data_IF_851288825249
#
_entry.id   IF_851288825249
#
_cell.length_a   1.000
_cell.length_b   1.000
_cell.length_c   1.000
_cell.angle_alpha   90.00
_cell.angle_beta   90.00
_cell.angle_gamma   90.00
#
_symmetry.space_group_name_H-M   'P 1'
#
loop_
_entity.id
_entity.type
_entity.pdbx_description
1 polymer ?
#
# COMPACT_ATOMS: atom_id res chain seq x y z
N UNK A 1 -9.08 -15.45 -3.03
CA UNK A 1 -9.54 -14.50 -3.47
C UNK A 1 -8.50 -13.85 -5.04
N UNK A 2 -8.71 -13.97 -6.49
CA UNK A 2 -7.95 -13.70 -7.37
C UNK A 2 -7.40 -11.64 -7.76
N UNK A 3 -6.69 -11.16 -7.26
CA UNK A 3 -6.17 -10.06 -6.77
C UNK A 3 -5.22 -10.03 -8.09
N UNK A 4 -5.48 -8.72 -9.10
CA UNK A 4 -4.62 -8.75 -10.13
C UNK A 4 -3.12 -8.28 -9.70
N UNK A 5 -3.54 -7.20 -8.70
CA UNK A 5 -2.56 -6.86 -7.94
C UNK A 5 -2.48 -6.37 -6.37
N UNK A 6 -1.53 -6.51 -5.52
CA UNK A 6 -1.08 -6.54 -4.35
C UNK A 6 0.10 -5.58 -3.88
N UNK A 7 -0.02 -4.54 -3.33
CA UNK A 7 1.25 -3.77 -2.80
C UNK A 7 1.39 -3.38 -1.64
N UNK A 8 2.30 -3.69 -1.18
CA UNK A 8 2.45 -3.23 0.53
C UNK A 8 2.68 -1.54 0.49
N UNK A 9 2.54 -0.85 1.24
CA UNK A 9 2.92 0.13 1.84
C UNK A 9 3.07 0.42 3.51
N UNK A 10 4.26 0.41 3.97
CA UNK A 10 4.79 1.09 5.18
C UNK A 10 4.06 1.94 5.28
N UNK A 11 4.15 2.26 6.95
CA UNK A 11 4.11 3.88 7.74
C UNK A 11 4.57 5.23 6.85
N UNK A 12 5.77 4.98 6.44
CA UNK A 12 6.95 6.25 6.16
C UNK A 12 6.02 6.47 4.47
N UNK A 13 6.01 5.47 3.47
CA UNK A 13 5.14 5.20 2.39
C UNK A 13 3.94 5.79 2.08
N UNK A 14 2.79 5.85 3.26
CA UNK A 14 1.75 6.04 3.61
C UNK A 14 2.02 7.64 3.71
N UNK A 15 2.70 7.91 5.07
CA UNK A 15 2.96 9.65 5.11
C UNK A 15 3.53 10.37 4.07
N UNK A 16 4.50 9.46 3.08
CA UNK A 16 4.75 10.56 2.13
C UNK A 16 3.63 10.45 0.97
N UNK A 17 2.90 10.40 1.38
CA UNK A 17 1.00 10.84 0.07
C UNK A 17 0.90 11.88 0.87
N UNK A 18 1.62 12.69 1.93
CA UNK A 18 1.04 14.13 1.76
C UNK A 18 1.97 15.32 1.00
N UNK A 19 2.64 14.84 0.13
CA UNK A 19 2.98 15.57 -1.29
C UNK A 19 2.33 15.22 -2.40
N UNK A 20 1.62 14.36 -2.21
CA UNK A 20 0.60 14.61 -3.61
C UNK A 20 -0.83 15.13 -3.56
N UNK A 21 -1.41 15.62 -4.55
CA UNK A 21 -2.59 15.99 -4.75
C UNK A 21 -3.67 15.33 -4.11
N UNK A 22 -4.51 15.53 -3.39
CA UNK A 22 -5.98 14.81 -3.35
C UNK A 22 -5.78 13.10 -2.62
N UNK A 23 -4.86 12.90 -1.56
CA UNK A 23 -4.49 11.40 -1.22
C UNK A 23 -5.72 10.93 -0.58
N UNK A 24 -5.94 9.34 -0.95
CA UNK A 24 -7.16 8.99 -0.80
C UNK A 24 -7.63 8.86 0.99
N UNK A 25 -6.79 9.49 1.70
CA UNK A 25 -6.54 9.62 3.22
C UNK A 25 -6.05 10.28 3.68
N UNK A 26 -5.67 10.97 4.87
CA UNK A 26 -5.29 11.96 5.67
C UNK A 26 -3.91 11.28 5.86
N UNK A 27 -2.56 11.79 5.26
CA UNK A 27 -1.36 11.12 5.74
C UNK A 27 -0.99 11.43 6.95
N UNK A 28 -1.22 12.49 7.46
CA UNK A 28 -0.85 12.75 9.34
C UNK A 28 -1.65 12.29 9.87
N UNK A 29 -2.79 11.42 9.80
CA UNK A 29 -3.10 10.50 11.02
C UNK A 29 -2.41 9.10 10.88
N UNK A 30 -1.58 8.74 10.16
CA UNK A 30 -0.85 7.64 9.89
C UNK A 30 0.31 7.40 11.23
N UNK A 31 -0.54 6.80 12.33
CA UNK A 31 0.43 6.20 13.28
C UNK A 31 1.59 5.40 12.53
N UNK A 32 2.87 5.09 13.68
CA UNK A 32 4.04 4.21 13.76
C UNK A 32 3.57 2.70 13.45
N UNK A 33 4.08 2.08 12.90
CA UNK A 33 3.69 0.88 12.15
C UNK A 33 2.36 0.68 11.65
N UNK A 34 1.58 1.61 11.41
CA UNK A 34 0.23 0.87 10.90
C UNK A 34 0.68 0.91 8.87
N UNK A 35 0.42 -0.12 8.80
CA UNK A 35 0.49 -0.78 7.18
C UNK A 35 -0.67 -0.50 6.13
N UNK A 36 -0.34 0.12 5.06
CA UNK A 36 -1.06 -0.21 3.89
C UNK A 36 -1.24 -1.10 2.96
N UNK A 37 -2.23 -1.52 1.85
CA UNK A 37 -2.36 -2.63 1.15
C UNK A 37 -3.17 -1.94 -0.10
N UNK A 38 -2.46 -1.78 -0.95
CA UNK A 38 -3.25 -1.43 -2.50
C UNK A 38 -3.77 -2.88 -2.81
N UNK A 39 -5.05 -2.88 -3.41
CA UNK A 39 -5.22 -4.48 -3.78
C UNK A 39 -6.12 -4.29 -5.23
N UNK A 40 -5.69 -4.68 -6.19
CA UNK A 40 -6.33 -4.38 -7.20
C UNK A 40 -7.37 -5.75 -7.98
N UNK A 41 -8.38 -5.59 -8.35
CA UNK A 41 -9.29 -6.87 -8.68
C UNK A 41 -9.64 -6.23 -10.50
N UNK A 42 -9.42 -7.52 -11.20
CA UNK A 42 -9.40 -6.90 -12.93
C UNK A 42 -10.29 -8.08 -12.85
N UNK A 43 -11.76 -8.06 -13.70
CA UNK A 43 -12.38 -9.32 -14.33
C UNK A 43 -13.26 -8.46 -15.33
N UNK A 44 -13.38 -9.57 -16.62
CA UNK A 44 -14.50 -8.61 -17.56
C UNK A 44 -15.49 -9.43 -17.41
N UNK A 45 -16.30 -10.04 -16.01
CA UNK A 45 -17.63 -10.32 -15.05
C UNK A 45 -18.21 -9.15 -14.46
N UNK A 46 -18.52 -8.79 -13.88
CA UNK A 46 -19.30 -7.47 -13.54
C UNK A 46 -19.71 -8.23 -11.93
N UNK A 47 -19.91 -9.63 -12.15
CA UNK A 47 -20.68 -10.21 -10.93
C UNK A 47 -19.27 -11.04 -10.57
N UNK A 48 -18.46 -10.98 -10.86
CA UNK A 48 -17.21 -11.70 -10.52
C UNK A 48 -16.90 -10.13 -10.03
N UNK A 49 -16.64 -9.23 -10.28
CA UNK A 49 -16.28 -7.87 -9.25
C UNK A 49 -16.75 -7.44 -8.50
N UNK A 50 -18.26 -7.54 -8.82
CA UNK A 50 -19.35 -7.68 -7.37
C UNK A 50 -19.02 -8.62 -6.06
N UNK A 51 -18.66 -9.66 -6.16
CA UNK A 51 -18.77 -10.71 -5.85
C UNK A 51 -17.17 -10.38 -4.72
N UNK A 52 -16.29 -10.00 -5.34
CA UNK A 52 -14.98 -9.80 -4.65
C UNK A 52 -14.74 -8.13 -4.38
N UNK A 53 -15.68 -7.36 -4.31
CA UNK A 53 -15.81 -6.57 -3.72
C UNK A 53 -16.82 -6.96 -2.21
N UNK A 54 -17.59 -7.57 -2.58
CA UNK A 54 -19.00 -8.26 -1.24
C UNK A 54 -17.46 -8.84 0.12
N UNK A 55 -16.97 -9.83 -0.55
CA UNK A 55 -16.05 -10.75 -0.03
C UNK A 55 -14.67 -9.54 0.63
N UNK A 56 -14.14 -8.74 0.18
CA UNK A 56 -13.57 -7.81 0.66
C UNK A 56 -13.86 -7.09 2.09
N UNK A 57 -15.48 -6.62 1.92
CA UNK A 57 -15.65 -6.06 2.79
C UNK A 57 -16.50 -6.63 4.39
N UNK A 58 -16.67 -7.81 3.50
CA UNK A 58 -16.94 -9.12 4.83
C UNK A 58 -15.71 -9.57 5.44
N UNK A 59 -14.39 -9.33 4.52
CA UNK A 59 -13.32 -9.74 5.16
C UNK A 59 -13.11 -8.50 6.30
N UNK A 60 -12.91 -7.24 6.06
CA UNK A 60 -12.85 -5.93 6.33
C UNK A 60 -13.57 -5.87 7.76
N UNK A 61 -14.36 -6.16 7.62
CA UNK A 61 -15.43 -6.09 9.45
C UNK A 61 -14.96 -7.17 10.43
N UNK A 62 -14.40 -8.28 9.31
CA UNK A 62 -14.17 -9.45 10.22
C UNK A 62 -12.80 -9.18 11.39
N UNK A 63 -12.36 -8.77 10.31
CA UNK A 63 -10.45 -8.69 10.91
C UNK A 63 -10.29 -7.48 11.64
N UNK A 64 -10.26 -7.16 12.95
CA UNK A 64 -10.10 -6.30 13.97
C UNK A 64 -8.58 -5.38 13.46
N UNK A 65 -7.34 -6.28 13.15
CA UNK A 65 -6.15 -5.80 12.33
C UNK A 65 -6.42 -4.55 11.07
N UNK A 66 -7.52 -4.60 10.60
CA UNK A 66 -8.41 -3.58 9.56
C UNK A 66 -8.61 -2.60 10.22
N UNK A 67 -8.14 -1.51 10.31
CA UNK A 67 -8.58 -0.24 10.67
C UNK A 67 -9.30 0.64 9.43
N UNK A 68 -9.45 0.75 8.51
CA UNK A 68 -10.38 1.49 7.62
C UNK A 68 -10.04 0.62 6.31
N UNK A 69 -10.89 0.68 5.40
CA UNK A 69 -11.13 -0.24 3.99
C UNK A 69 -11.82 1.12 3.32
N UNK A 70 -11.32 1.46 1.89
CA UNK A 70 -11.69 2.36 1.17
C UNK A 70 -11.82 1.67 -0.20
N UNK A 71 -13.39 1.53 -0.50
CA UNK A 71 -13.06 1.22 -1.83
C UNK A 71 -13.23 1.92 -2.99
N UNK A 72 -12.38 1.80 -4.30
CA UNK A 72 -12.35 2.90 -5.36
C UNK A 72 -12.95 1.86 -6.64
N UNK A 73 -13.77 2.63 -7.09
CA UNK A 73 -14.20 2.10 -8.74
C UNK A 73 -14.15 2.68 -9.52
N UNK A 74 -14.39 4.16 -9.17
CA UNK A 74 -13.87 5.33 -10.01
C UNK A 74 -13.15 5.52 -10.92
N UNK A 75 -12.58 5.69 -12.24
CA UNK A 75 -11.80 5.64 -12.65
C UNK A 75 -10.40 6.82 -12.15
N UNK A 76 -10.82 7.86 -12.20
CA UNK A 76 -10.12 9.05 -12.12
C UNK A 76 -9.43 8.77 -10.51
N UNK A 77 -10.39 8.57 -9.67
CA UNK A 77 -9.64 8.13 -8.13
C UNK A 77 -8.90 6.84 -8.04
N UNK A 78 -9.30 5.97 -9.00
CA UNK A 78 -8.40 4.63 -9.65
C UNK A 78 -6.88 4.90 -9.65
N UNK A 79 -6.67 6.19 -11.10
CA UNK A 79 -5.20 6.50 -11.70
C UNK A 79 -4.92 7.73 -10.52
N UNK A 80 -5.59 8.54 -9.56
CA UNK A 80 -5.35 9.15 -8.49
C UNK A 80 -4.18 8.33 -7.69
N UNK A 81 -4.89 7.24 -7.16
CA UNK A 81 -4.12 6.16 -6.58
C UNK A 81 -2.51 5.16 -6.94
N UNK A 82 -2.47 5.22 -8.49
CA UNK A 82 -1.68 4.81 -9.10
C UNK A 82 -0.48 5.68 -8.97
N UNK A 83 -1.04 6.97 -9.30
CA UNK A 83 -0.37 8.34 -9.84
C UNK A 83 0.52 8.21 -8.14
N UNK A 84 -0.16 8.38 -7.14
CA UNK A 84 0.39 8.47 -5.83
C UNK A 84 1.68 7.31 -6.03
N UNK A 85 1.49 6.23 -5.76
CA UNK A 85 1.96 4.89 -5.70
C UNK A 85 3.36 4.78 -6.56
N UNK A 86 3.44 5.14 -7.79
CA UNK A 86 4.61 5.31 -8.46
C UNK A 86 5.55 6.73 -8.27
N UNK A 87 4.31 7.38 -7.71
CA UNK A 87 5.49 8.48 -7.28
C UNK A 87 6.00 8.59 -5.72
N UNK A 88 5.66 7.23 -5.04
CA UNK A 88 6.75 7.42 -3.92
C UNK A 88 8.11 7.30 -3.66
N UNK A 89 9.31 6.24 -4.87
CA UNK A 89 10.08 6.05 -4.81
C UNK A 89 10.81 7.97 -5.52
N UNK A 90 10.22 8.25 -6.19
CA UNK A 90 10.99 9.78 -6.60
C UNK A 90 10.90 10.53 -5.95
N UNK A 91 9.89 10.62 -5.39
CA UNK A 91 9.01 11.60 -3.72
C UNK A 91 10.22 11.58 -2.98
N UNK A 92 10.20 10.43 -2.17
CA UNK A 92 11.01 10.10 -1.17
C UNK A 92 12.62 9.99 -1.62
N UNK A 93 13.23 9.94 -2.81
CA UNK A 93 14.35 10.53 -3.35
C UNK A 93 14.94 12.00 -3.22
N UNK A 94 13.96 12.74 -3.55
CA UNK A 94 14.28 13.91 -3.34
C UNK A 94 14.30 14.28 -1.87
N UNK A 95 13.72 13.90 -0.90
CA UNK A 95 13.02 14.21 0.34
C UNK A 95 14.41 13.69 1.29
N UNK A 96 15.32 13.00 0.68
CA UNK A 96 16.19 12.13 1.41
C UNK A 96 17.48 13.12 1.88
N UNK A 97 18.15 12.47 2.67
CA UNK A 97 19.28 13.93 3.23
C UNK A 97 20.85 13.71 1.99
N UNK A 98 21.12 15.06 2.13
CA UNK A 98 22.12 14.69 1.04
C UNK A 98 23.21 13.71 1.43
N UNK A 99 23.84 12.94 0.71
CA UNK A 99 25.34 12.18 1.01
C UNK A 99 24.17 10.84 1.28
N UNK A 100 23.13 10.67 1.04
CA UNK A 100 22.56 9.36 1.79
C UNK A 100 22.06 8.89 -0.11
N UNK A 101 21.81 7.53 0.11
CA UNK A 101 21.00 6.96 -1.22
C UNK A 101 19.87 5.96 -0.78
N UNK A 102 18.84 5.91 -1.82
CA UNK A 102 17.46 5.12 -1.16
C UNK A 102 17.97 3.62 -1.60
N UNK A 103 17.79 2.68 -0.70
CA UNK A 103 18.07 1.29 -1.11
C UNK A 103 16.78 0.84 -1.76
N UNK A 104 16.41 0.67 -2.92
CA UNK A 104 15.45 -0.21 -3.84
C UNK A 104 14.87 -1.44 -2.56
N UNK A 105 13.99 -1.73 -2.18
CA UNK A 105 13.10 -2.71 -1.72
C UNK A 105 11.68 -3.29 -2.85
N UNK A 106 12.06 -3.08 -3.85
CA UNK A 106 11.77 -3.48 -4.90
C UNK A 106 11.61 -5.39 -5.14
N UNK A 107 11.01 -6.03 -4.29
CA UNK A 107 10.50 -7.22 -4.15
C UNK A 107 9.32 -7.63 -4.21
N UNK A 108 9.42 -8.76 -5.10
CA UNK A 108 7.91 -9.66 -4.98
C UNK A 108 8.49 -10.99 -4.19
N UNK A 109 6.92 -11.35 -3.67
CA UNK A 109 7.15 -12.42 -2.57
C UNK A 109 5.67 -13.11 -2.61
N UNK A 110 5.64 -14.48 -2.56
CA UNK A 110 3.89 -14.96 -2.32
C UNK A 110 3.46 -14.05 -1.20
N UNK A 111 2.31 -13.81 -1.67
CA UNK A 111 1.15 -13.28 -0.29
C UNK A 111 1.59 -14.01 0.86
N UNK A 112 1.50 -15.18 0.98
CA UNK A 112 2.01 -16.15 2.27
C UNK A 112 3.33 -15.59 2.77
N UNK A 113 4.18 -15.33 2.27
CA UNK A 113 5.25 -14.93 3.14
C UNK A 113 6.00 -13.41 3.19
N UNK A 114 4.87 -12.39 2.67
CA UNK A 114 4.95 -11.17 2.52
C UNK A 114 5.42 -10.72 4.27
N UNK A 115 4.56 -11.47 5.24
CA UNK A 115 4.79 -11.03 6.48
C UNK A 115 6.15 -11.12 6.79
N UNK A 116 6.88 -12.32 6.74
CA UNK A 116 8.05 -12.96 7.34
C UNK A 116 8.97 -12.25 6.31
N UNK A 117 8.88 -11.50 5.23
CA UNK A 117 10.08 -10.92 4.50
C UNK A 117 9.78 -9.47 4.97
N UNK A 118 8.76 -8.78 5.23
CA UNK A 118 9.00 -7.62 5.51
C UNK A 118 9.65 -7.70 6.79
N UNK A 119 9.26 -8.33 8.01
CA UNK A 119 9.59 -8.26 9.27
C UNK A 119 11.43 -9.01 9.25
N UNK A 120 11.95 -9.52 8.15
CA UNK A 120 13.41 -9.37 8.01
C UNK A 120 14.20 -8.43 7.63
N UNK A 121 13.21 -8.02 6.52
CA UNK A 121 13.69 -6.69 6.02
C UNK A 121 14.22 -5.43 7.84
N UNK A 122 12.60 -5.31 8.50
CA UNK A 122 13.30 -4.53 9.85
C UNK A 122 13.75 -4.48 10.15
N UNK A 123 14.08 -5.80 10.72
CA UNK A 123 15.34 -6.62 11.35
C UNK A 123 16.66 -5.90 11.14
N UNK A 124 16.65 -6.18 9.72
CA UNK A 124 17.91 -6.01 8.64
C UNK A 124 18.16 -4.25 9.28
N UNK A 125 17.37 -3.40 8.83
CA UNK A 125 17.47 -2.15 8.87
C UNK A 125 17.89 -1.64 10.34
N UNK A 126 17.24 -2.26 11.68
CA UNK A 126 17.12 -2.19 12.45
C UNK A 126 19.05 -2.23 12.85
N UNK A 127 19.21 -3.41 12.70
CA UNK A 127 20.55 -4.08 13.46
C UNK A 127 21.58 -2.93 12.16
N UNK A 128 21.61 -2.25 11.41
CA UNK A 128 22.33 -1.17 10.62
C UNK A 128 22.41 -0.20 10.21
N UNK A 129 21.53 0.62 11.33
CA UNK A 129 21.45 1.46 11.98
C UNK A 129 22.60 2.40 12.31
#
# INVERSE_FOLDING_TARGET
>A
MGASAIEFLDDESLRTAQHFENPPYDPKSVENDVTGLLIEYQNDSQNEIDRLIKESKEFSQKESSVISMKLVTDQQDRETIWKIRKGLYPTLGSLRKTGTSIITEDIAVDAENLAQAIRGLKYIFQKHE
#
